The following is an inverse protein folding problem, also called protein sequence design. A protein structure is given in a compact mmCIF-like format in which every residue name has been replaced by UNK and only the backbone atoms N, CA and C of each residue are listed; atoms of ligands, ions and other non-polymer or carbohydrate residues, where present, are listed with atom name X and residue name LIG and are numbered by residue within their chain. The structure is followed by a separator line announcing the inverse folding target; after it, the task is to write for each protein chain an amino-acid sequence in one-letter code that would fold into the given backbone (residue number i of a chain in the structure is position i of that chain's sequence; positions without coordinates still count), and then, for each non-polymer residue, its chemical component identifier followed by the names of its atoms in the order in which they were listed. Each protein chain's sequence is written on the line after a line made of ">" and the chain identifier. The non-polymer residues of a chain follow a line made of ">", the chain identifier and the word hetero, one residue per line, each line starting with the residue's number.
data_IF_609998614291
#
_entry.id   IF_609998614291
#
_cell.length_a   1.000
_cell.length_b   1.000
_cell.length_c   1.000
_cell.angle_alpha   90.00
_cell.angle_beta   90.00
_cell.angle_gamma   90.00
#
_symmetry.space_group_name_H-M   'P 1'
#
loop_
_entity.id
_entity.type
_entity.pdbx_description
1 polymer ?
#
# COMPACT_ATOMS: atom_id res chain seq x y z
N UNK A 1 28.47 15.04 7.96
CA UNK A 1 27.70 13.85 7.37
C UNK A 1 28.40 12.79 8.39
N UNK A 2 27.40 11.80 9.09
CA UNK A 2 27.96 11.06 10.27
C UNK A 2 27.25 10.00 9.46
N UNK A 3 28.01 8.74 9.30
CA UNK A 3 27.38 7.18 8.67
C UNK A 3 26.65 6.78 9.66
N UNK A 4 25.74 5.89 9.40
CA UNK A 4 24.96 5.02 10.21
C UNK A 4 24.62 4.01 9.52
N UNK A 5 24.25 3.09 9.19
CA UNK A 5 24.46 1.44 8.33
C UNK A 5 24.99 1.62 6.91
N UNK A 6 25.28 0.37 6.82
CA UNK A 6 25.92 -0.11 5.40
C UNK A 6 24.91 -0.72 5.16
N UNK A 7 24.35 -0.86 3.61
CA UNK A 7 23.27 -1.26 2.82
C UNK A 7 23.78 -1.67 1.58
N UNK A 8 23.47 -2.24 0.86
CA UNK A 8 22.98 -2.03 -0.82
C UNK A 8 21.79 -1.64 -1.98
N UNK A 9 22.32 -0.72 -2.61
CA UNK A 9 20.93 -0.05 -3.41
C UNK A 9 21.59 0.02 -4.81
N UNK A 10 20.76 0.70 -5.64
CA UNK A 10 20.71 0.55 -7.20
C UNK A 10 21.11 1.67 -7.61
N UNK A 11 22.11 1.62 -9.03
CA UNK A 11 22.45 2.62 -9.92
C UNK A 11 21.17 3.57 -9.94
N UNK A 12 20.30 4.78 -10.30
CA UNK A 12 19.30 5.43 -11.08
C UNK A 12 19.18 5.15 -12.03
N UNK A 13 20.36 5.12 -13.14
CA UNK A 13 20.40 4.67 -13.95
C UNK A 13 20.74 3.92 -14.85
N UNK A 14 21.49 3.18 -14.15
CA UNK A 14 22.19 1.75 -14.99
C UNK A 14 21.24 0.32 -14.33
N UNK A 15 20.61 0.55 -13.01
CA UNK A 15 20.34 -0.19 -11.91
C UNK A 15 20.88 -1.32 -12.15
N UNK A 16 22.53 -1.06 -11.95
CA UNK A 16 23.59 -1.92 -11.42
C UNK A 16 23.75 -1.67 -9.84
N UNK A 17 23.27 -2.66 -8.84
CA UNK A 17 23.69 -3.22 -7.81
C UNK A 17 24.54 -2.33 -6.81
N UNK A 18 25.19 -1.29 -6.22
CA UNK A 18 26.25 -1.01 -5.32
C UNK A 18 26.25 -1.10 -3.78
N UNK A 19 27.13 -1.10 -3.04
CA UNK A 19 27.09 -0.30 -1.85
C UNK A 19 27.14 0.64 -1.68
N UNK A 20 25.57 0.86 -0.96
CA UNK A 20 25.52 2.08 0.03
C UNK A 20 25.56 2.27 1.60
N UNK A 21 24.89 3.26 1.75
CA UNK A 21 24.89 3.16 3.35
C UNK A 21 24.06 4.83 3.61
N UNK A 22 23.74 4.62 4.54
CA UNK A 22 22.68 5.57 5.50
C UNK A 22 24.10 6.42 6.08
N UNK A 23 23.72 8.13 5.61
CA UNK A 23 24.45 8.78 6.55
C UNK A 23 23.10 10.14 6.85
N UNK A 24 23.65 10.75 7.82
CA UNK A 24 23.09 12.13 8.57
C UNK A 24 23.50 13.19 8.16
N UNK A 25 23.25 14.07 7.88
CA UNK A 25 23.77 15.56 7.88
C UNK A 25 23.35 16.30 9.04
N UNK A 26 24.16 17.46 8.90
CA UNK A 26 24.42 18.42 10.03
C UNK A 26 22.98 18.82 11.27
N UNK A 27 21.84 18.91 10.04
CA UNK A 27 20.26 19.36 10.13
C UNK A 27 19.87 18.09 11.12
N UNK A 28 20.58 17.01 10.77
CA UNK A 28 19.54 15.32 11.29
C UNK A 28 19.00 15.05 10.09
N UNK A 29 18.67 15.29 9.09
CA UNK A 29 18.41 14.81 7.81
C UNK A 29 19.24 13.31 7.62
N UNK A 30 18.22 12.42 7.13
CA UNK A 30 19.37 11.11 7.06
C UNK A 30 18.96 10.82 5.21
N UNK A 31 20.27 10.21 4.42
CA UNK A 31 20.20 9.86 3.05
C UNK A 31 20.79 8.76 2.98
N UNK A 32 20.16 7.81 2.20
CA UNK A 32 20.60 6.89 1.11
C UNK A 32 21.63 7.10 0.02
N UNK A 33 22.93 7.26 0.75
CA UNK A 33 24.07 7.64 -0.25
C UNK A 33 24.56 6.17 -1.14
N UNK A 34 24.90 6.31 -2.27
CA UNK A 34 25.89 5.29 -3.03
C UNK A 34 26.58 6.06 -4.26
N UNK A 35 27.58 4.82 -4.90
CA UNK A 35 28.45 6.17 -5.99
C UNK A 35 28.77 4.76 -7.15
N UNK A 36 27.83 4.80 -8.43
CA UNK A 36 28.27 3.99 -9.39
C UNK A 36 29.70 4.28 -10.44
N UNK A 37 30.65 3.36 -10.54
CA UNK A 37 31.96 4.26 -11.40
C UNK A 37 31.42 4.82 -12.30
N UNK A 38 30.04 4.54 -13.06
CA UNK A 38 30.09 5.25 -14.46
C UNK A 38 29.17 6.16 -14.44
N UNK A 39 28.10 6.17 -13.01
CA UNK A 39 27.41 7.60 -13.34
C UNK A 39 26.88 8.73 -12.05
N UNK A 40 28.75 8.31 -11.24
CA UNK A 40 28.81 9.31 -9.79
C UNK A 40 27.93 8.90 -8.82
N UNK A 41 28.11 10.10 -7.51
CA UNK A 41 27.26 9.86 -6.73
C UNK A 41 26.02 9.73 -6.74
N UNK A 42 25.33 9.23 -5.96
CA UNK A 42 23.44 9.91 -5.83
C UNK A 42 23.43 9.56 -3.92
N UNK A 43 22.52 10.18 -3.52
CA UNK A 43 21.28 10.44 -2.54
C UNK A 43 20.34 10.79 -2.39
N UNK A 44 19.80 9.85 -1.66
CA UNK A 44 18.31 9.92 -1.77
C UNK A 44 17.50 10.47 -0.55
N UNK A 45 17.29 11.44 -0.01
CA UNK A 45 15.93 11.68 1.35
C UNK A 45 15.58 10.99 1.82
N UNK A 46 15.73 10.45 3.09
CA UNK A 46 14.78 9.23 3.33
C UNK A 46 14.05 9.43 4.50
N UNK A 47 14.73 10.27 5.64
CA UNK A 47 14.19 10.97 6.70
C UNK A 47 14.00 12.06 6.75
N UNK A 48 13.45 13.24 7.12
CA UNK A 48 13.33 14.57 7.25
C UNK A 48 14.52 14.91 8.21
N UNK A 49 15.05 16.15 8.37
CA UNK A 49 15.89 16.92 9.71
C UNK A 49 14.80 17.44 10.83
N UNK A 50 15.37 16.98 11.42
CA UNK A 50 14.91 17.21 12.88
C UNK A 50 13.67 18.51 13.38
N UNK A 51 14.68 19.76 13.01
CA UNK A 51 13.76 21.22 12.69
C UNK A 51 12.79 21.08 11.80
N UNK A 52 12.01 20.05 10.08
CA UNK A 52 11.22 19.99 9.72
C UNK A 52 10.11 19.11 10.15
N UNK A 53 10.74 18.17 11.36
CA UNK A 53 10.31 17.48 11.75
C UNK A 53 10.08 16.90 13.64
N UNK A 54 9.76 17.45 13.97
CA UNK A 54 10.15 17.98 15.45
C UNK A 54 9.40 16.96 16.65
N UNK A 55 7.99 16.81 16.41
CA UNK A 55 6.66 15.84 16.54
C UNK A 55 6.88 14.07 16.76
N UNK A 56 8.42 13.59 15.60
CA UNK A 56 8.02 12.59 15.01
C UNK A 56 9.14 12.12 15.66
N UNK A 57 9.50 10.47 15.83
CA UNK A 57 10.71 9.99 16.17
C UNK A 57 11.70 10.08 15.32
N UNK A 58 12.93 10.27 15.37
CA UNK A 58 14.17 10.51 15.00
C UNK A 58 14.47 8.91 14.09
N UNK A 59 14.96 8.91 13.12
CA UNK A 59 15.58 8.38 11.98
C UNK A 59 15.83 6.58 12.94
N UNK A 60 17.12 6.71 14.22
CA UNK A 60 17.54 5.55 14.59
C UNK A 60 16.40 4.67 15.91
N UNK A 61 15.43 6.10 16.52
CA UNK A 61 14.39 5.76 17.10
C UNK A 61 13.47 4.96 16.35
N UNK A 62 12.97 4.95 15.35
CA UNK A 62 11.72 4.64 13.99
C UNK A 62 12.42 3.35 13.74
N UNK A 63 13.77 2.76 13.73
CA UNK A 63 14.09 1.36 13.14
C UNK A 63 14.02 0.82 14.40
N UNK A 64 13.28 -0.26 13.73
CA UNK A 64 12.97 -2.04 14.58
C UNK A 64 13.42 -3.01 13.74
N UNK A 65 14.24 -3.28 14.42
CA UNK A 65 15.09 -4.79 14.42
C UNK A 65 14.12 -5.54 13.85
N UNK A 66 13.89 -6.92 12.83
CA UNK A 66 12.99 -7.78 12.60
C UNK A 66 13.69 -9.15 12.26
N UNK A 67 13.73 -10.53 13.25
CA UNK A 67 14.25 -11.36 12.39
C UNK A 67 13.71 -12.10 11.41
N UNK A 68 14.57 -12.12 10.84
CA UNK A 68 13.89 -12.67 9.35
C UNK A 68 12.99 -14.24 9.62
N UNK A 69 12.38 -14.43 8.65
CA UNK A 69 11.62 -15.62 7.93
C UNK A 69 11.32 -15.75 6.67
N UNK A 70 12.36 -16.90 6.66
CA UNK A 70 12.13 -17.25 5.04
C UNK A 70 11.57 -18.27 4.32
N UNK A 71 11.57 -18.53 3.37
CA UNK A 71 10.39 -19.16 2.80
C UNK A 71 10.80 -20.61 3.05
N UNK A 72 9.79 -21.44 3.15
CA UNK A 72 10.10 -22.74 2.96
C UNK A 72 10.47 -23.65 1.76
N UNK A 73 9.84 -23.52 0.84
CA UNK A 73 9.93 -23.92 -0.63
C UNK A 73 10.06 -22.60 -1.45
N UNK A 74 11.32 -22.03 -1.66
CA UNK A 74 11.77 -21.03 -2.38
C UNK A 74 11.18 -21.17 -3.98
N UNK A 75 10.39 -20.35 -4.66
CA UNK A 75 10.82 -20.35 -6.23
C UNK A 75 11.32 -20.06 -7.09
N UNK A 76 12.67 -19.41 -6.99
CA UNK A 76 13.69 -18.65 -7.52
C UNK A 76 15.37 -19.46 -6.73
N UNK A 77 15.87 -19.51 -7.60
CA UNK A 77 17.63 -19.60 -7.32
C UNK A 77 18.06 -18.15 -7.16
N UNK A 78 19.00 -18.18 -6.58
CA UNK A 78 19.99 -17.24 -6.14
C UNK A 78 21.45 -16.73 -7.12
N UNK A 79 21.21 -16.12 -8.18
CA UNK A 79 22.37 -16.66 -9.24
C UNK A 79 22.82 -15.22 -9.38
N UNK A 80 21.95 -13.77 -9.48
CA UNK A 80 22.59 -12.48 -9.52
C UNK A 80 22.55 -11.56 -8.16
N UNK A 81 21.71 -12.53 -7.31
CA UNK A 81 20.86 -11.98 -5.87
C UNK A 81 20.01 -10.78 -5.76
N UNK A 82 19.51 -10.16 -4.81
CA UNK A 82 18.40 -9.14 -4.53
C UNK A 82 19.30 -7.93 -5.82
N UNK A 83 18.11 -7.13 -6.30
CA UNK A 83 16.70 -7.35 -6.40
C UNK A 83 16.60 -8.65 -7.62
N UNK A 84 17.48 -8.74 -8.26
CA UNK A 84 17.51 -9.59 -9.84
C UNK A 84 16.82 -10.81 -9.72
N UNK A 85 17.09 -11.94 -8.64
CA UNK A 85 16.31 -12.70 -8.78
C UNK A 85 15.21 -13.14 -8.35
N UNK A 86 14.13 -12.11 -7.81
CA UNK A 86 12.89 -12.10 -7.38
C UNK A 86 12.01 -12.94 -7.31
N UNK A 87 11.28 -14.10 -6.44
CA UNK A 87 10.25 -14.86 -6.86
C UNK A 87 10.15 -15.75 -5.61
N UNK A 88 10.26 -14.81 -4.28
CA UNK A 88 10.13 -15.57 -2.65
C UNK A 88 11.44 -16.72 -2.86
N UNK A 89 12.61 -16.02 -3.49
CA UNK A 89 13.80 -16.48 -3.25
C UNK A 89 14.75 -16.51 -2.11
N UNK A 90 15.38 -17.90 -1.47
CA UNK A 90 15.98 -18.18 -0.18
C UNK A 90 16.12 -17.15 0.64
N UNK A 91 16.99 -16.21 0.15
CA UNK A 91 17.03 -14.77 0.73
C UNK A 91 16.20 -13.66 1.05
N UNK A 92 14.82 -14.27 0.74
CA UNK A 92 13.57 -13.28 1.04
C UNK A 92 13.31 -13.69 2.44
N UNK A 93 13.23 -12.59 3.05
CA UNK A 93 13.21 -12.36 4.54
C UNK A 93 11.92 -12.25 5.39
N UNK A 94 10.37 -12.37 4.52
CA UNK A 94 9.22 -12.41 5.17
C UNK A 94 8.56 -12.77 4.39
N UNK A 95 6.98 -13.23 4.69
CA UNK A 95 6.57 -14.10 4.29
C UNK A 95 4.70 -12.76 3.40
N UNK A 96 4.40 -13.80 2.06
CA UNK A 96 3.17 -12.45 1.43
C UNK A 96 2.22 -11.99 2.58
N UNK A 97 2.17 -11.00 2.82
CA UNK A 97 0.33 -10.25 3.21
C UNK A 97 -0.40 -10.07 2.31
N UNK A 98 0.09 -9.13 1.74
CA UNK A 98 -0.59 -9.07 0.40
C UNK A 98 -0.28 -9.15 -0.90
N UNK A 99 -1.46 -10.49 -1.71
CA UNK A 99 -0.89 -10.67 -2.81
C UNK A 99 -1.68 -9.59 -3.66
N UNK A 100 -0.99 -8.97 -4.62
CA UNK A 100 -1.61 -7.85 -5.81
C UNK A 100 -1.80 -8.89 -7.04
N UNK A 101 -2.94 -8.74 -8.14
CA UNK A 101 -2.86 -8.97 -8.80
C UNK A 101 -3.08 -8.06 -10.02
N UNK A 102 -2.64 -7.77 -11.14
CA UNK A 102 -3.10 -6.87 -11.89
C UNK A 102 -3.92 -7.20 -13.35
N UNK A 103 -5.22 -6.82 -13.18
CA UNK A 103 -5.98 -7.97 -14.13
C UNK A 103 -6.39 -6.85 -15.31
N UNK A 104 -5.38 -6.01 -15.69
CA UNK A 104 -5.95 -4.89 -16.99
C UNK A 104 -4.96 -4.24 -16.85
N UNK A 105 -4.35 -3.65 -18.16
CA UNK A 105 -3.19 -2.64 -18.30
C UNK A 105 -4.57 -1.57 -18.64
N UNK A 106 -5.94 -1.54 -19.20
CA UNK A 106 -6.57 -0.47 -19.61
C UNK A 106 -7.17 0.15 -18.27
N UNK A 107 -6.92 1.24 -18.74
CA UNK A 107 -7.49 2.83 -17.09
C UNK A 107 -9.00 4.07 -18.14
N UNK A 108 -9.50 4.19 -17.04
CA UNK A 108 -10.44 5.26 -17.64
C UNK A 108 -9.53 6.85 -17.11
N UNK A 109 -8.60 6.73 -16.82
CA UNK A 109 -7.88 8.18 -16.32
C UNK A 109 -6.92 7.67 -17.36
N UNK A 110 -5.98 8.84 -17.23
CA UNK A 110 -4.31 9.10 -17.62
C UNK A 110 -3.55 10.16 -17.11
N UNK A 111 -3.69 9.49 -15.73
CA UNK A 111 -3.18 10.24 -14.85
C UNK A 111 -1.56 10.81 -14.95
N UNK A 112 -1.06 11.61 -15.06
CA UNK A 112 0.41 12.03 -15.29
C UNK A 112 1.25 11.32 -13.95
N UNK A 113 0.81 10.48 -12.91
CA UNK A 113 1.93 10.09 -11.97
C UNK A 113 0.96 8.27 -11.99
N UNK A 114 1.95 7.68 -12.41
CA UNK A 114 1.60 6.43 -12.84
C UNK A 114 1.72 5.16 -12.32
N UNK A 115 1.93 4.48 -11.42
CA UNK A 115 2.68 3.54 -11.33
C UNK A 115 3.15 2.06 -12.56
N UNK A 116 1.97 2.09 -12.79
CA UNK A 116 1.65 1.31 -13.78
C UNK A 116 1.76 1.35 -15.15
N UNK A 117 2.09 2.94 -15.20
CA UNK A 117 2.14 3.44 -16.77
C UNK A 117 0.77 3.23 -17.71
N UNK A 118 -0.66 2.90 -17.25
CA UNK A 118 -1.53 2.19 -17.39
C UNK A 118 -2.55 3.19 -18.61
N UNK A 119 -3.41 2.63 -18.99
CA UNK A 119 -3.99 3.83 -19.64
C UNK A 119 -3.91 4.72 -21.10
N UNK A 120 -2.99 4.38 -21.55
CA UNK A 120 -1.73 5.34 -22.48
C UNK A 120 -1.51 4.20 -23.63
N UNK A 121 -1.37 4.66 -24.70
CA UNK A 121 -0.33 3.86 -25.88
C UNK A 121 -0.86 2.55 -25.89
N UNK A 122 -0.55 1.67 -26.91
CA UNK A 122 -0.58 0.37 -27.40
C UNK A 122 -0.71 -0.36 -25.85
N UNK A 123 -2.02 -1.20 -25.71
CA UNK A 123 -2.40 -1.57 -24.35
C UNK A 123 -2.15 -3.25 -24.52
N UNK A 124 -1.70 -4.04 -24.06
CA UNK A 124 -1.81 -5.40 -24.08
C UNK A 124 -3.41 -5.72 -23.38
N UNK A 125 -3.50 -6.91 -24.61
CA UNK A 125 -5.16 -7.51 -24.24
C UNK A 125 -5.35 -8.09 -22.79
N UNK A 126 -6.43 -7.64 -22.05
CA UNK A 126 -6.35 -8.18 -20.63
C UNK A 126 -6.29 -9.69 -20.89
N UNK A 127 -5.73 -10.03 -19.57
CA UNK A 127 -5.44 -11.63 -19.15
C UNK A 127 -6.84 -12.79 -19.33
N UNK A 128 -7.11 -13.59 -20.14
CA UNK A 128 -7.89 -14.52 -19.67
C UNK A 128 -8.29 -15.02 -18.29
N UNK A 129 -9.87 -14.92 -17.88
CA UNK A 129 -9.96 -15.53 -16.86
C UNK A 129 -8.97 -16.51 -16.15
N UNK A 130 -8.95 -17.94 -17.06
CA UNK A 130 -8.10 -18.52 -16.43
C UNK A 130 -6.52 -18.29 -16.23
N UNK A 131 -6.35 -17.29 -16.87
CA UNK A 131 -5.02 -17.20 -16.24
C UNK A 131 -5.09 -16.72 -15.14
N UNK A 132 -6.13 -15.34 -15.20
CA UNK A 132 -6.15 -15.11 -13.54
C UNK A 132 -6.61 -15.89 -12.69
N UNK A 133 -7.14 -16.97 -12.68
CA UNK A 133 -7.45 -17.92 -11.72
C UNK A 133 -6.52 -19.35 -11.52
N UNK A 134 -5.50 -18.69 -12.66
CA UNK A 134 -4.47 -19.34 -12.27
C UNK A 134 -3.47 -18.70 -11.54
N UNK A 135 -3.54 -17.58 -11.18
CA UNK A 135 -2.51 -16.55 -10.87
C UNK A 135 -2.99 -17.07 -9.08
N UNK A 136 -4.15 -16.37 -8.71
CA UNK A 136 -5.17 -16.29 -7.99
C UNK A 136 -4.50 -18.00 -6.77
N UNK A 137 -4.54 -19.41 -7.62
CA UNK A 137 -4.05 -20.52 -7.11
C UNK A 137 -2.41 -20.57 -7.11
N UNK A 138 -1.79 -20.06 -7.39
CA UNK A 138 -0.53 -19.70 -7.55
C UNK A 138 -0.31 -19.44 -6.10
N UNK A 139 -0.61 -17.76 -6.17
CA UNK A 139 -0.59 -16.92 -4.62
C UNK A 139 -1.16 -17.83 -3.64
N UNK A 140 -2.13 -18.51 -3.47
CA UNK A 140 -2.63 -19.32 -2.47
C UNK A 140 -1.67 -21.07 -2.35
N UNK A 141 -0.99 -21.47 -2.90
CA UNK A 141 -0.21 -22.32 -3.00
C UNK A 141 1.17 -22.05 -2.51
N UNK A 142 1.83 -20.26 -3.27
CA UNK A 142 3.35 -20.24 -2.48
C UNK A 142 3.44 -19.35 -1.30
N UNK A 143 1.95 -18.77 -1.03
CA UNK A 143 2.13 -17.66 -0.21
C UNK A 143 1.11 -17.93 1.17
N UNK A 144 0.56 -18.89 1.02
CA UNK A 144 -0.25 -19.33 1.68
C UNK A 144 -1.79 -18.40 1.86
N UNK A 145 -2.17 -18.45 2.54
CA UNK A 145 -4.02 -17.44 3.51
C UNK A 145 -3.26 -16.35 3.27
N UNK A 146 -3.13 -15.28 2.13
CA UNK A 146 -3.04 -13.91 2.26
C UNK A 146 -4.08 -13.06 1.77
N UNK A 147 -4.16 -11.71 2.34
CA UNK A 147 -4.74 -10.69 1.47
C UNK A 147 -4.88 -10.47 0.17
N UNK A 148 -6.09 -10.52 -0.79
CA UNK A 148 -5.74 -10.56 -2.21
C UNK A 148 -6.18 -8.84 -2.24
N UNK A 149 -5.22 -8.01 -3.08
CA UNK A 149 -5.67 -6.92 -3.86
C UNK A 149 -6.11 -6.72 -5.25
N UNK A 150 -6.76 -6.50 -6.10
CA UNK A 150 -7.29 -6.42 -7.66
C UNK A 150 -6.90 -5.33 -7.59
N UNK A 151 -5.90 -4.99 -8.43
CA UNK A 151 -5.51 -4.15 -9.28
C UNK A 151 -4.99 -3.81 -11.12
N UNK A 152 -4.59 -2.96 -11.01
CA UNK A 152 -4.36 -2.95 -12.73
C UNK A 152 -3.89 -1.55 -13.28
N UNK A 153 -4.56 -1.47 -14.28
CA UNK A 153 -4.53 -0.04 -14.12
C UNK A 153 -5.93 0.63 -13.79
N UNK A 154 -7.00 0.48 -14.40
CA UNK A 154 -8.37 0.87 -13.43
C UNK A 154 -9.47 -1.24 -13.55
N UNK A 155 -9.17 -1.61 -12.51
CA UNK A 155 -10.11 -3.39 -12.26
C UNK A 155 -11.45 -3.21 -12.91
N UNK A 156 -12.10 -2.26 -12.09
CA UNK A 156 -13.56 -2.18 -12.85
C UNK A 156 -13.84 -1.90 -14.47
N UNK A 157 -12.89 -1.49 -15.46
CA UNK A 157 -13.52 -1.72 -16.86
C UNK A 157 -13.34 -3.38 -16.71
N UNK A 158 -13.04 -4.39 -15.64
CA UNK A 158 -13.34 -5.74 -16.55
C UNK A 158 -14.90 -5.96 -16.58
N UNK A 159 -15.63 -6.81 -17.02
CA UNK A 159 -17.14 -7.14 -16.56
C UNK A 159 -17.18 -8.35 -15.89
N UNK A 160 -15.88 -9.30 -15.97
CA UNK A 160 -15.78 -10.54 -15.39
C UNK A 160 -15.56 -10.15 -13.93
N UNK A 161 -14.91 -9.22 -13.49
CA UNK A 161 -14.34 -8.81 -11.92
C UNK A 161 -15.50 -9.48 -11.09
N UNK A 162 -16.34 -9.46 -11.14
CA UNK A 162 -17.40 -10.32 -10.22
C UNK A 162 -17.28 -11.59 -9.83
N UNK A 163 -16.73 -12.39 -10.87
CA UNK A 163 -16.51 -13.65 -10.87
C UNK A 163 -15.40 -13.64 -10.41
N UNK A 164 -14.09 -13.21 -10.62
CA UNK A 164 -12.77 -13.01 -10.18
C UNK A 164 -12.90 -12.91 -8.31
N UNK A 165 -13.71 -11.98 -8.29
CA UNK A 165 -14.34 -11.76 -6.96
C UNK A 165 -14.92 -13.41 -5.95
N UNK A 166 -15.57 -13.68 -6.81
CA UNK A 166 -16.68 -14.95 -6.11
C UNK A 166 -15.21 -15.94 -6.23
N UNK A 167 -14.58 -15.99 -7.05
CA UNK A 167 -13.21 -17.09 -7.41
C UNK A 167 -12.65 -16.73 -6.11
N UNK A 168 -11.58 -15.47 -5.85
CA UNK A 168 -10.84 -15.67 -5.07
C UNK A 168 -11.62 -15.42 -3.75
N UNK A 169 -12.83 -15.23 -3.18
CA UNK A 169 -13.65 -15.39 -2.22
C UNK A 169 -13.75 -17.55 -1.79
N UNK A 170 -13.85 -18.23 -2.97
CA UNK A 170 -13.88 -19.71 -3.03
C UNK A 170 -12.39 -20.39 -3.06
N UNK A 171 -11.68 -19.54 -3.00
CA UNK A 171 -10.18 -19.99 -2.52
C UNK A 171 -10.22 -19.41 -1.35
N UNK A 172 -10.74 -18.68 -0.03
CA UNK A 172 -10.83 -18.81 0.81
C UNK A 172 -9.72 -17.85 1.24
N UNK A 173 -9.66 -16.80 0.64
CA UNK A 173 -8.69 -15.54 0.94
C UNK A 173 -9.43 -14.92 1.91
N UNK A 174 -8.43 -14.41 3.16
CA UNK A 174 -9.46 -13.57 4.25
C UNK A 174 -9.53 -12.28 4.02
N UNK A 175 -9.29 -11.39 3.26
CA UNK A 175 -9.45 -10.19 2.37
C UNK A 175 -9.48 -10.33 1.17
N UNK A 176 -10.18 -9.91 -0.07
CA UNK A 176 -10.09 -9.66 -1.13
C UNK A 176 -10.65 -7.77 -1.34
N UNK A 177 -9.71 -7.42 -1.89
CA UNK A 177 -10.05 -6.01 -1.64
C UNK A 177 -9.91 -5.02 -3.66
N UNK A 178 -10.80 -4.44 -3.81
CA UNK A 178 -10.21 -4.06 -4.88
C UNK A 178 -9.56 -2.42 -5.20
N UNK A 179 -8.55 -2.05 -5.99
CA UNK A 179 -8.07 -0.72 -5.71
C UNK A 179 -8.89 -0.12 -6.74
N UNK A 180 -9.35 1.28 -6.83
CA UNK A 180 -10.02 1.69 -7.91
C UNK A 180 -9.62 3.03 -7.88
N UNK A 181 -9.91 3.74 -9.05
CA UNK A 181 -10.13 5.38 -9.23
C UNK A 181 -11.54 5.72 -8.92
N UNK A 182 -12.53 4.79 -8.31
CA UNK A 182 -13.94 4.81 -8.31
C UNK A 182 -15.00 5.59 -9.45
N UNK A 183 -14.48 6.00 -10.58
CA UNK A 183 -15.08 6.45 -11.64
C UNK A 183 -16.18 5.45 -11.92
N UNK A 184 -16.36 3.81 -12.20
CA UNK A 184 -17.13 3.26 -12.69
C UNK A 184 -18.03 3.09 -11.35
N UNK A 185 -17.79 3.02 -10.45
CA UNK A 185 -18.28 2.79 -8.78
C UNK A 185 -19.25 4.41 -8.23
N UNK A 186 -19.20 5.32 -8.81
CA UNK A 186 -19.79 7.15 -9.40
C UNK A 186 -20.71 7.02 -10.13
N UNK A 187 -20.38 6.23 -11.20
CA UNK A 187 -21.18 6.17 -12.68
C UNK A 187 -22.46 5.28 -12.75
N UNK A 188 -22.12 4.02 -12.32
CA UNK A 188 -23.16 3.19 -12.05
C UNK A 188 -23.47 2.63 -10.50
N UNK A 189 -24.38 3.33 -10.49
CA UNK A 189 -25.12 2.84 -9.32
C UNK A 189 -25.33 2.00 -8.27
N UNK A 190 -25.81 0.74 -9.08
CA UNK A 190 -25.55 -0.45 -8.80
C UNK A 190 -24.40 -1.41 -8.68
N UNK A 191 -23.36 -0.71 -9.42
CA UNK A 191 -22.33 -1.57 -9.46
C UNK A 191 -21.13 -1.88 -8.23
N UNK A 192 -21.64 -1.23 -7.26
CA UNK A 192 -21.26 -1.89 -5.58
C UNK A 192 -21.73 -2.62 -5.31
N UNK A 193 -23.04 -2.36 -5.38
CA UNK A 193 -23.91 -3.85 -4.77
C UNK A 193 -23.23 -5.29 -5.40
N UNK A 194 -23.36 -5.06 -7.04
CA UNK A 194 -22.31 -6.13 -7.58
C UNK A 194 -21.23 -6.79 -7.22
N UNK A 195 -20.56 -6.13 -6.77
CA UNK A 195 -19.15 -6.66 -6.53
C UNK A 195 -19.63 -6.69 -4.55
N UNK A 196 -20.51 -6.52 -3.88
CA UNK A 196 -20.37 -6.71 -2.73
C UNK A 196 -21.43 -8.14 -2.86
N UNK A 197 -21.97 -8.43 -3.26
CA UNK A 197 -22.90 -9.62 -3.84
C UNK A 197 -22.06 -10.45 -4.10
N UNK A 198 -20.61 -10.47 -4.73
CA UNK A 198 -19.93 -11.12 -5.67
C UNK A 198 -18.88 -11.70 -4.13
N UNK A 199 -19.28 -11.20 -3.19
CA UNK A 199 -18.05 -11.30 -2.01
C UNK A 199 -17.03 -10.41 -1.24
N UNK A 200 -17.03 -8.91 -2.02
CA UNK A 200 -15.83 -7.88 -2.24
C UNK A 200 -15.73 -7.48 -0.48
N UNK A 201 -14.86 -7.52 0.00
CA UNK A 201 -15.02 -7.46 1.94
C UNK A 201 -14.26 -5.14 1.75
N UNK A 202 -13.89 -5.19 0.64
CA UNK A 202 -13.60 -3.71 0.34
C UNK A 202 -12.69 -2.73 -0.74
N UNK A 203 -13.60 -1.25 -0.53
CA UNK A 203 -13.03 -0.61 -1.56
C UNK A 203 -11.10 0.01 -1.24
N UNK A 204 -10.17 -0.12 -1.98
CA UNK A 204 -8.95 0.61 -1.79
C UNK A 204 -9.45 2.15 -2.91
N UNK A 205 -9.65 2.99 -2.39
CA UNK A 205 -10.58 4.06 -3.48
C UNK A 205 -9.84 4.97 -3.41
N UNK A 206 -9.18 5.75 -4.31
CA UNK A 206 -8.04 6.45 -4.81
C UNK A 206 -8.62 8.15 -4.39
N UNK A 207 -7.84 8.60 -3.53
CA UNK A 207 -8.51 10.11 -2.85
C UNK A 207 -7.58 10.92 -2.30
N UNK A 208 -7.23 11.68 -3.42
CA UNK A 208 -5.55 12.12 -3.31
C UNK A 208 -5.86 13.78 -2.68
N UNK A 209 -7.01 14.56 -2.78
CA UNK A 209 -6.98 16.16 -2.63
C UNK A 209 -8.61 16.58 -2.42
N UNK A 210 -9.12 17.01 -1.38
CA UNK A 210 -10.36 17.95 -1.95
C UNK A 210 -10.49 18.62 -2.95
N UNK A 211 -9.96 19.54 -3.33
CA UNK A 211 -9.36 20.11 -4.65
C UNK A 211 -9.30 19.88 -6.02
N UNK A 212 -10.41 20.35 -6.75
CA UNK A 212 -10.13 19.66 -8.07
C UNK A 212 -8.74 20.11 -8.94
N UNK A 213 -7.74 20.90 -8.76
CA UNK A 213 -6.86 21.69 -9.36
C UNK A 213 -5.25 20.62 -9.03
N UNK A 214 -5.81 19.87 -7.77
CA UNK A 214 -4.73 19.25 -7.65
C UNK A 214 -5.06 18.15 -7.87
N UNK A 215 -6.68 17.51 -7.63
CA UNK A 215 -6.88 16.27 -8.87
C UNK A 215 -6.38 16.34 -9.91
N UNK A 216 -7.03 17.34 -10.76
CA UNK A 216 -6.12 17.85 -12.45
C UNK A 216 -4.66 17.38 -12.51
N UNK A 217 -3.78 18.12 -11.30
CA UNK A 217 -2.27 17.70 -11.50
C UNK A 217 -2.21 16.40 -11.28
N UNK A 218 -2.67 15.42 -10.30
CA UNK A 218 -2.22 14.36 -9.87
C UNK A 218 -2.57 13.29 -11.10
N UNK A 219 -3.97 13.34 -11.37
CA UNK A 219 -4.66 12.59 -12.47
C UNK A 219 -4.51 12.94 -13.59
N UNK A 220 -4.88 13.97 -14.35
CA UNK A 220 -5.20 15.05 -14.95
C UNK A 220 -6.45 15.02 -15.77
N UNK A 221 -6.54 16.16 -16.36
CA UNK A 221 -7.80 16.73 -16.93
C UNK A 221 -8.81 15.47 -17.53
N UNK A 222 -9.19 14.64 -18.24
CA UNK A 222 -9.43 13.88 -18.85
C UNK A 222 -10.84 13.79 -18.12
N UNK A 223 -11.20 13.47 -17.25
CA UNK A 223 -12.25 13.56 -16.32
C UNK A 223 -12.53 14.57 -15.66
N UNK A 224 -13.55 15.36 -16.14
CA UNK A 224 -14.27 17.18 -15.41
C UNK A 224 -15.08 16.34 -14.26
N UNK A 225 -15.07 16.90 -12.94
CA UNK A 225 -15.83 16.38 -12.01
C UNK A 225 -15.54 15.08 -11.55
N UNK A 226 -14.23 15.05 -11.34
CA UNK A 226 -13.99 13.75 -10.78
C UNK A 226 -14.42 13.37 -8.99
N UNK A 227 -14.24 14.82 -8.45
CA UNK A 227 -14.22 15.04 -7.50
C UNK A 227 -15.65 14.37 -6.61
N UNK A 228 -16.86 14.82 -7.79
CA UNK A 228 -18.29 14.47 -7.71
C UNK A 228 -18.64 12.75 -8.08
N UNK A 229 -18.23 12.66 -8.74
CA UNK A 229 -17.63 11.39 -9.29
C UNK A 229 -17.51 10.33 -8.02
N UNK A 230 -16.44 10.45 -7.44
CA UNK A 230 -15.89 9.90 -5.95
C UNK A 230 -16.55 10.08 -5.01
N UNK A 231 -17.40 10.99 -4.84
CA UNK A 231 -18.90 11.40 -3.89
C UNK A 231 -19.65 10.74 -4.05
N UNK A 232 -19.90 10.52 -5.50
CA UNK A 232 -20.76 9.34 -5.73
C UNK A 232 -20.71 7.40 -5.62
N UNK A 233 -19.40 7.43 -5.99
CA UNK A 233 -18.81 6.36 -5.54
C UNK A 233 -19.03 5.77 -3.91
N UNK A 234 -18.28 6.51 -3.25
CA UNK A 234 -18.39 6.39 -1.70
C UNK A 234 -20.19 6.30 -1.47
N UNK A 235 -20.96 7.55 -1.76
CA UNK A 235 -21.81 6.86 -1.88
C UNK A 235 -22.70 5.46 -2.02
N UNK A 236 -22.15 4.82 -2.89
CA UNK A 236 -22.84 3.62 -3.94
C UNK A 236 -22.19 2.45 -3.04
N UNK A 237 -21.24 2.76 -2.40
CA UNK A 237 -20.44 1.62 -1.28
C UNK A 237 -21.02 1.75 0.08
N UNK A 238 -21.21 2.76 0.20
CA UNK A 238 -22.10 2.84 1.47
C UNK A 238 -23.55 2.27 1.44
N UNK A 239 -24.09 2.52 0.50
CA UNK A 239 -25.45 1.70 0.27
C UNK A 239 -25.49 0.34 -0.33
N UNK A 240 -24.66 -0.33 -0.89
CA UNK A 240 -23.55 -1.82 -0.81
C UNK A 240 -23.16 -2.43 0.49
N UNK A 241 -23.04 -1.38 1.62
CA UNK A 241 -22.55 -1.68 2.84
C UNK A 241 -20.69 -1.88 2.66
N UNK A 242 -20.42 -2.03 1.95
CA UNK A 242 -18.64 -2.04 0.93
C UNK A 242 -18.04 -0.68 2.18
N UNK A 243 -16.64 -1.63 2.75
CA UNK A 243 -16.13 -0.40 3.67
C UNK A 243 -15.10 0.05 2.31
N UNK A 244 -14.55 1.22 2.96
CA UNK A 244 -13.62 2.23 2.27
C UNK A 244 -12.21 2.78 3.02
N UNK A 245 -11.06 1.79 2.37
CA UNK A 245 -10.04 2.78 2.81
C UNK A 245 -10.05 4.08 1.62
N UNK A 246 -9.94 5.00 1.89
CA UNK A 246 -9.04 5.77 1.48
C UNK A 246 -7.71 6.21 0.73
N UNK A 247 -7.45 6.11 0.19
CA UNK A 247 -5.72 6.68 -0.71
C UNK A 247 -4.96 7.24 -1.42
N UNK A 248 -4.47 8.28 -0.13
CA UNK A 248 -3.75 9.59 -1.41
C UNK A 248 -2.55 9.33 -1.44
N UNK A 249 -2.06 9.72 -2.75
CA UNK A 249 -0.68 9.94 -2.75
C UNK A 249 0.12 11.15 -3.21
N UNK A 250 0.63 11.61 -2.37
CA UNK A 250 1.01 13.07 -1.87
C UNK A 250 2.28 13.00 -2.65
N UNK A 251 2.64 14.35 -2.98
CA UNK A 251 3.70 14.96 -3.98
C UNK A 251 3.80 16.55 -3.02
N UNK A 252 5.11 16.25 -2.93
CA UNK A 252 5.67 17.79 -2.30
C UNK A 252 5.00 19.62 -3.15
N UNK A 253 4.77 19.91 -2.38
CA UNK A 253 4.59 21.17 -3.16
C UNK A 253 3.42 21.33 -3.80
N UNK A 254 2.79 20.02 -3.77
CA UNK A 254 1.25 19.60 -4.62
C UNK A 254 -0.19 19.35 -3.70
N UNK A 255 -0.01 18.75 -3.02
CA UNK A 255 -0.99 18.27 -2.14
C UNK A 255 -0.52 17.58 -0.47
N UNK A 256 0.51 17.79 -0.16
CA UNK A 256 1.34 17.64 0.50
C UNK A 256 0.88 18.85 2.33
N UNK A 257 0.01 19.76 1.60
CA UNK A 257 -0.64 20.40 3.09
C UNK A 257 -1.81 19.85 2.84
N UNK A 258 -2.99 18.97 2.71
CA UNK A 258 -3.86 19.14 2.72
C UNK A 258 -4.16 17.59 3.46
N UNK A 259 -3.39 17.33 4.15
CA UNK A 259 -3.18 15.81 4.56
C UNK A 259 -4.40 16.26 5.86
N UNK A 260 -3.59 16.97 6.64
CA UNK A 260 -5.05 17.57 7.84
C UNK A 260 -6.27 17.57 7.19
N UNK A 261 -6.79 18.04 6.32
CA UNK A 261 -8.46 18.12 5.45
C UNK A 261 -8.75 16.96 5.09
N UNK A 262 -7.99 16.14 4.10
CA UNK A 262 -8.17 14.94 3.70
C UNK A 262 -8.54 14.05 5.13
N UNK A 263 -7.74 13.93 6.61
CA UNK A 263 -7.87 13.02 7.61
C UNK A 263 -9.42 13.49 8.23
N UNK A 264 -9.64 14.88 8.21
CA UNK A 264 -10.91 15.60 8.61
C UNK A 264 -11.96 14.87 7.99
N UNK A 265 -11.81 15.01 6.69
CA UNK A 265 -13.00 14.74 5.64
C UNK A 265 -13.17 13.15 5.98
N UNK A 266 -12.03 12.41 5.98
CA UNK A 266 -12.00 10.84 5.98
C UNK A 266 -12.86 10.28 7.10
N UNK A 267 -12.58 11.09 8.89
CA UNK A 267 -13.04 10.67 9.68
C UNK A 267 -14.55 10.96 9.86
N UNK A 268 -15.06 12.39 8.85
CA UNK A 268 -16.35 12.50 8.85
C UNK A 268 -17.37 11.75 7.68
N UNK A 269 -16.93 10.93 7.05
CA UNK A 269 -17.46 10.01 6.49
C UNK A 269 -17.68 8.57 7.02
N UNK A 270 -17.14 8.72 8.50
CA UNK A 270 -17.40 7.21 8.63
C UNK A 270 -19.48 6.88 8.89
N UNK A 271 -19.60 5.46 8.94
CA UNK A 271 -18.62 4.42 9.52
C UNK A 271 -18.08 3.67 8.08
N UNK A 272 -18.26 4.40 7.01
CA UNK A 272 -18.06 3.52 5.24
C UNK A 272 -16.91 3.39 5.19
N UNK A 273 -16.03 4.86 5.46
CA UNK A 273 -14.89 4.78 5.15
C UNK A 273 -14.07 4.31 6.71
N UNK A 274 -13.26 3.31 6.66
CA UNK A 274 -12.58 2.45 7.79
C UNK A 274 -11.28 3.38 7.70
N UNK A 275 -10.85 3.93 7.19
CA UNK A 275 -9.12 4.61 7.21
C UNK A 275 -8.84 5.21 5.81
N UNK A 276 -7.72 5.92 6.46
CA UNK A 276 -6.83 6.92 5.67
C UNK A 276 -5.56 6.52 5.42
N UNK A 277 -4.90 5.91 3.93
CA UNK A 277 -3.66 5.87 3.35
C UNK A 277 -3.60 6.16 2.82
N UNK A 278 -1.94 6.97 3.47
CA UNK A 278 -1.19 8.04 2.61
C UNK A 278 0.54 7.54 2.35
N UNK A 279 0.17 7.58 1.11
CA UNK A 279 1.23 7.08 -0.24
C UNK A 279 2.38 8.33 -0.78
N UNK A 280 3.28 8.49 0.15
CA UNK A 280 4.24 9.72 -0.67
C UNK A 280 4.23 8.99 -1.81
N UNK A 281 4.84 9.91 -3.29
CA UNK A 281 5.31 9.55 -4.49
C UNK A 281 6.46 8.89 -4.60
N UNK A 282 6.56 7.83 -5.60
CA UNK A 282 7.41 6.95 -5.78
C UNK A 282 7.47 7.24 -7.43
N UNK A 283 8.98 7.20 -7.63
CA UNK A 283 8.72 7.90 -9.32
C UNK A 283 9.48 6.34 -9.62
N UNK A 284 8.42 5.33 -10.31
CA UNK A 284 8.34 4.60 -10.65
C UNK A 284 7.28 4.70 -11.94
N UNK A 285 7.64 3.59 -13.05
CA UNK A 285 6.05 4.36 -13.98
C UNK A 285 6.64 5.27 -15.19
N UNK A 286 4.98 5.78 -15.08
CA UNK A 286 4.68 6.87 -15.50
C UNK A 286 5.00 8.37 -14.88
N UNK A 287 5.97 9.25 -14.70
CA UNK A 287 5.98 10.71 -13.69
C UNK A 287 6.02 11.41 -14.44
N UNK A 288 5.56 12.48 -14.15
CA UNK A 288 5.64 13.98 -15.04
C UNK A 288 7.14 14.61 -14.28
N UNK A 289 7.84 14.12 -12.92
CA UNK A 289 9.16 14.96 -12.31
C UNK A 289 9.63 13.79 -12.74
N UNK A 290 11.20 14.30 -13.29
CA UNK A 290 12.12 13.69 -13.18
C UNK A 290 12.91 12.77 -11.62
N UNK A 291 12.97 11.00 -12.14
CA UNK A 291 13.71 10.97 -10.52
C UNK A 291 14.48 11.23 -9.82
N UNK A 292 15.76 12.07 -10.64
CA UNK A 292 16.74 12.65 -10.06
C UNK A 292 16.50 13.56 -9.46
N UNK A 293 15.85 14.55 -10.25
CA UNK A 293 15.10 16.14 -10.03
C UNK A 293 14.24 16.46 -8.52
N UNK A 294 13.49 15.36 -8.60
CA UNK A 294 12.31 15.68 -7.78
C UNK A 294 12.61 15.63 -6.12
N UNK A 295 11.98 16.66 -5.24
CA UNK A 295 11.99 17.07 -4.10
C UNK A 295 11.19 15.61 -3.50
N UNK A 296 11.47 14.86 -2.40
CA UNK A 296 10.86 13.95 -1.83
C UNK A 296 9.98 14.36 -0.41
N UNK A 297 9.29 14.07 -0.95
CA UNK A 297 7.74 13.89 0.13
C UNK A 297 8.17 12.29 1.04
N UNK A 298 9.09 12.23 1.91
CA UNK A 298 9.36 11.18 2.93
C UNK A 298 8.22 10.37 3.68
N UNK A 299 8.80 9.39 4.26
CA UNK A 299 7.52 8.95 5.50
C UNK A 299 7.47 9.68 6.78
N UNK A 300 8.58 10.08 6.97
CA UNK A 300 8.79 10.89 8.57
C UNK A 300 8.18 12.23 7.88
N UNK A 301 8.50 13.09 7.26
CA UNK A 301 7.56 14.03 6.44
C UNK A 301 5.74 13.87 5.94
N UNK A 302 5.42 12.81 5.96
CA UNK A 302 3.68 12.37 5.95
C UNK A 302 3.31 12.51 7.27
N UNK A 303 4.10 12.07 8.22
CA UNK A 303 3.82 11.65 9.76
C UNK A 303 3.77 13.16 10.21
N UNK A 304 4.94 13.71 9.93
CA UNK A 304 4.81 14.89 10.93
C UNK A 304 3.63 15.86 10.22
N UNK A 305 3.32 15.97 8.91
CA UNK A 305 2.27 16.80 8.23
C UNK A 305 1.13 16.45 8.92
N UNK A 306 0.56 15.21 8.98
CA UNK A 306 -0.83 14.56 9.72
C UNK A 306 -0.28 15.31 10.86
N UNK A 307 0.59 14.90 11.90
CA UNK A 307 0.93 15.77 13.61
C UNK A 307 0.43 16.99 13.30
N UNK A 308 0.96 17.55 12.12
CA UNK A 308 1.05 19.43 12.29
C UNK A 308 -0.08 19.94 11.81
N UNK A 309 -1.11 19.29 11.04
CA UNK A 309 -2.21 19.76 10.11
C UNK A 309 -3.49 19.19 10.98
N UNK A 310 -3.44 18.60 11.68
CA UNK A 310 -4.34 17.84 13.00
C UNK A 310 -4.46 17.58 14.17
N UNK A 311 -3.57 18.69 14.76
CA UNK A 311 -3.03 18.59 16.37
C UNK A 311 -4.16 18.20 17.25
N UNK A 312 -5.10 18.35 16.98
CA UNK A 312 -6.56 18.32 17.72
C UNK A 312 -6.65 16.70 17.79
N UNK A 313 -6.43 15.90 16.76
CA UNK A 313 -6.69 14.22 16.81
C UNK A 313 -5.43 13.67 16.96
N UNK A 314 -4.49 13.82 16.74
CA UNK A 314 -3.09 13.47 15.85
C UNK A 314 -1.46 13.87 16.59
N UNK A 315 -0.85 12.90 17.65
CA UNK A 315 0.44 13.22 18.00
C UNK A 315 1.61 12.16 17.49
N UNK A 316 2.37 12.81 16.87
CA UNK A 316 3.59 12.08 16.72
C UNK A 316 3.98 10.96 17.00
N UNK A 317 3.30 10.84 18.58
CA UNK A 317 3.52 9.17 19.59
C UNK A 317 2.84 8.24 19.08
N UNK A 318 1.62 8.84 17.85
CA UNK A 318 0.54 8.30 17.98
C UNK A 318 0.98 6.55 16.31
N UNK A 319 2.13 6.91 15.84
CA UNK A 319 2.45 6.61 14.96
C UNK A 319 3.80 5.61 15.51
N UNK A 320 3.05 4.54 14.52
CA UNK A 320 4.15 2.76 14.88
C UNK A 320 4.64 2.48 13.78
N UNK A 321 5.88 2.00 13.72
CA UNK A 321 6.22 1.09 12.74
C UNK A 321 5.77 -0.45 12.67
N UNK A 322 5.52 -0.74 11.17
CA UNK A 322 5.14 -2.20 10.96
C UNK A 322 5.67 -3.27 11.91
N UNK A 323 4.98 -4.11 11.97
CA UNK A 323 4.85 -4.90 12.36
C UNK A 323 5.59 -6.72 11.38
N UNK A 324 4.84 -6.30 10.15
CA UNK A 324 5.18 -6.73 9.10
C UNK A 324 6.60 -6.87 8.25
N UNK A 325 6.43 -5.96 7.77
CA UNK A 325 7.18 -4.97 6.53
C UNK A 325 8.54 -4.19 7.18
N UNK A 326 9.83 -3.77 6.85
CA UNK A 326 10.80 -2.89 7.23
C UNK A 326 10.26 -1.82 7.40
N UNK A 327 10.82 -1.16 9.14
CA UNK A 327 10.41 -0.14 9.58
C UNK A 327 10.48 1.16 8.96
N UNK A 328 11.37 1.21 7.73
CA UNK A 328 11.54 2.42 6.48
C UNK A 328 9.76 2.39 5.67
N UNK A 329 9.76 1.28 5.50
CA UNK A 329 8.13 1.12 4.41
C UNK A 329 7.08 1.89 4.79
N UNK A 330 6.65 1.73 5.67
CA UNK A 330 5.25 2.13 6.54
C UNK A 330 5.26 2.65 8.11
N UNK A 331 4.00 3.45 8.45
CA UNK A 331 3.56 3.18 9.69
C UNK A 331 2.21 3.16 9.69
N UNK A 332 1.70 2.59 11.07
CA UNK A 332 0.24 3.14 11.15
C UNK A 332 -0.09 3.64 12.35
N UNK A 333 -1.30 4.02 12.32
CA UNK A 333 -2.12 4.16 14.13
C UNK A 333 -3.06 3.93 13.78
N UNK A 334 -4.48 3.35 15.15
CA UNK A 334 -5.53 3.47 15.40
C UNK A 334 -5.46 4.17 16.37
N UNK A 335 -7.14 4.60 15.55
CA UNK A 335 -7.70 5.35 16.82
C UNK A 335 -9.68 5.06 16.45
N UNK A 336 -9.89 5.20 17.95
CA UNK A 336 -11.73 5.43 17.90
C UNK A 336 -12.47 6.21 17.55
N UNK A 337 -13.43 6.33 16.88
CA UNK A 337 -14.41 7.54 16.28
C UNK A 337 -15.42 8.05 17.47
N UNK A 338 -14.74 9.18 18.22
CA UNK A 338 -15.81 10.09 18.84
C UNK A 338 -16.71 11.06 18.30
N UNK A 339 -17.45 11.67 19.47
CA UNK A 339 -18.42 12.61 18.47
C UNK A 339 -17.45 14.40 18.56
N UNK A 340 -16.35 14.14 19.22
CA UNK A 340 -15.73 15.20 18.88
C UNK A 340 -14.02 14.66 17.80
N UNK A 341 -14.41 14.24 17.38
CA UNK A 341 -13.55 13.53 16.24
C UNK A 341 -12.41 11.92 16.56
N UNK A 342 -11.21 11.91 16.48
CA UNK A 342 -10.35 10.93 16.95
C UNK A 342 -9.87 10.71 18.28
N UNK A 343 -9.56 9.77 19.01
CA UNK A 343 -9.05 9.22 20.47
C UNK A 343 -8.03 7.84 19.56
N UNK A 344 -6.78 8.59 20.46
CA UNK A 344 -5.78 7.42 19.75
C UNK A 344 -6.05 6.17 20.52
N UNK A 345 -5.92 5.03 20.23
CA UNK A 345 -5.93 3.35 20.99
C UNK A 345 -4.93 3.03 21.06
N UNK A 346 -3.87 4.06 20.79
CA UNK A 346 -2.01 3.29 21.03
C UNK A 346 -2.16 3.25 22.66
N UNK A 347 -2.69 3.80 23.63
CA UNK A 347 -2.55 4.04 24.79
C UNK A 347 -3.51 2.91 25.88
N UNK A 348 -4.53 2.81 25.31
CA UNK A 348 -5.20 2.16 26.09
C UNK A 348 -4.80 0.34 25.87
N UNK A 349 -4.92 -0.55 27.17
CA UNK A 349 -4.25 -1.76 27.51
C UNK A 349 -5.66 -2.58 26.76
N UNK A 350 -6.07 -2.29 25.33
CA UNK A 350 -7.32 -3.08 25.25
C UNK A 350 -6.74 -3.44 23.63
N UNK A 351 -6.38 -4.78 23.40
CA UNK A 351 -6.89 -5.15 22.07
C UNK A 351 -6.04 -5.24 20.83
N UNK A 352 -4.73 -5.35 20.83
CA UNK A 352 -3.85 -5.50 20.44
C UNK A 352 -2.27 -6.17 21.09
N UNK A 353 -3.06 -6.83 21.66
CA UNK A 353 -2.34 -7.77 23.10
C UNK A 353 -0.73 -6.80 23.27
N UNK A 354 0.25 -7.11 24.51
CA UNK A 354 0.99 -6.60 24.62
C UNK A 354 2.43 -6.39 23.38
N UNK A 355 2.44 -5.79 23.21
CA UNK A 355 3.50 -5.29 22.24
C UNK A 355 5.01 -5.69 22.39
N UNK A 356 5.40 -6.92 22.01
CA UNK A 356 6.20 -7.43 22.16
C UNK A 356 7.68 -6.47 22.24
N UNK A 357 8.29 -6.40 23.58
CA UNK A 357 9.62 -5.14 23.67
C UNK A 357 10.64 -5.81 23.11
N UNK A 358 10.49 -6.49 21.98
CA UNK A 358 11.52 -6.90 21.28
C UNK A 358 11.54 -7.14 19.63
N UNK A 359 12.93 -7.73 19.15
CA UNK A 359 12.00 -7.98 17.78
C UNK A 359 11.46 -9.09 17.65
N UNK A 360 10.61 -8.68 16.60
CA UNK A 360 9.45 -9.49 16.33
C UNK A 360 10.27 -10.30 14.78
N UNK A 361 9.79 -11.52 14.86
CA UNK A 361 9.87 -12.75 13.90
C UNK A 361 8.71 -12.58 13.10
N UNK A 362 9.79 -12.67 11.41
CA UNK A 362 8.43 -11.79 10.44
C UNK A 362 7.60 -12.67 10.00
N UNK A 363 7.72 -13.41 10.59
CA UNK A 363 6.00 -14.74 10.44
C UNK A 363 5.34 -14.50 11.11
N UNK A 364 5.11 -14.17 12.49
CA UNK A 364 4.42 -13.51 13.36
C UNK A 364 4.05 -12.36 13.28
N UNK A 365 4.77 -11.33 12.69
CA UNK A 365 4.46 -10.04 12.27
C UNK A 365 3.95 -10.34 10.99
N UNK A 366 3.80 -11.06 10.22
CA UNK A 366 3.22 -11.35 9.11
C UNK A 366 1.80 -12.08 9.30
N UNK A 367 1.49 -12.79 10.24
CA UNK A 367 0.61 -13.44 10.90
C UNK A 367 -0.60 -12.04 11.54
N UNK A 368 0.21 -11.53 11.88
CA UNK A 368 -0.39 -10.24 13.11
C UNK A 368 -1.22 -9.30 11.97
N UNK A 369 -0.49 -8.99 11.16
CA UNK A 369 -0.90 -7.86 10.12
C UNK A 369 -1.74 -8.21 9.55
N UNK A 370 -1.85 -9.62 8.68
CA UNK A 370 -3.01 -10.19 7.88
C UNK A 370 -4.21 -10.34 8.88
N UNK A 371 -4.29 -10.68 9.95
CA UNK A 371 -5.71 -10.91 10.92
C UNK A 371 -6.32 -9.17 11.23
N UNK A 372 -4.99 -8.47 11.61
CA UNK A 372 -5.47 -6.91 11.62
C UNK A 372 -6.44 -6.25 10.43
N UNK A 373 -5.67 -6.15 9.30
CA UNK A 373 -6.40 -5.97 8.05
C UNK A 373 -7.41 -6.33 8.32
N UNK A 374 -8.11 -7.72 7.90
CA UNK A 374 -8.60 -8.73 7.51
C UNK A 374 -9.88 -8.64 8.23
N UNK A 375 -9.96 -8.44 9.66
CA UNK A 375 -10.61 -7.61 10.63
C UNK A 375 -11.28 -6.41 10.99
N UNK A 376 -10.36 -6.03 10.55
CA UNK A 376 -10.74 -4.18 10.68
C UNK A 376 -11.84 -3.92 8.82
N UNK A 377 -11.04 -4.75 7.88
CA UNK A 377 -11.58 -3.91 6.29
C UNK A 377 -12.28 -5.03 5.97
N UNK A 378 -12.70 -5.78 6.50
CA UNK A 378 -13.21 -7.21 5.78
C UNK A 378 -14.93 -6.80 6.26
N UNK A 379 -16.18 -7.16 5.48
CA UNK A 379 -17.08 -6.78 5.58
C UNK A 379 -17.80 -7.65 7.39
N UNK A 380 -18.75 -6.93 7.65
CA UNK A 380 -19.15 -7.68 8.81
C UNK A 380 -19.83 -8.91 8.56
N UNK A 381 -19.97 -9.77 8.83
CA UNK A 381 -20.64 -11.50 8.84
C UNK A 381 -21.97 -10.39 8.52
N UNK A 382 -22.78 -10.62 7.29
CA UNK A 382 -24.43 -10.77 7.50
C UNK A 382 -24.98 -12.36 8.10
N UNK A 383 -25.37 -11.36 9.17
CA UNK A 383 -26.43 -12.73 10.03
C UNK A 383 -26.85 -12.96 9.56
N UNK A 384 -26.89 -14.27 8.53
CA UNK A 384 -27.88 -15.15 8.36
C UNK A 384 -28.88 -15.55 9.44
N UNK A 385 -29.81 -15.10 9.98
CA UNK A 385 -30.84 -15.36 10.52
C UNK A 385 -31.31 -16.66 9.95
N UNK A 386 -30.99 -17.89 10.29
CA UNK A 386 -31.95 -19.10 10.12
C UNK A 386 -30.96 -20.15 11.52
N UNK A 387 -31.91 -20.09 12.35
CA UNK A 387 -31.88 -21.28 13.43
C UNK A 387 -30.34 -22.15 13.57
N UNK A 388 -29.38 -21.28 14.14
CA UNK A 388 -28.46 -22.43 14.22
C UNK A 388 -27.37 -21.81 15.62
N UNK A 389 -27.27 -23.25 16.24
CA UNK A 389 -27.19 -23.24 17.94
C UNK A 389 -26.27 -22.20 18.42
N UNK A 390 -26.19 -21.25 19.08
CA UNK A 390 -25.22 -19.94 19.95
C UNK A 390 -24.38 -20.99 20.42
N UNK A 391 -22.99 -20.85 19.81
CA UNK A 391 -21.69 -21.29 20.03
C UNK A 391 -21.49 -20.06 20.72
N UNK A 392 -21.29 -20.02 22.59
CA UNK A 392 -20.74 -19.68 23.38
C UNK A 392 -20.17 -18.36 23.77
N UNK A 393 -20.24 -17.59 22.79
CA UNK A 393 -19.78 -16.28 22.95
C UNK A 393 -21.14 -15.79 23.17
N UNK A 394 -21.50 -14.89 24.47
CA UNK A 394 -22.41 -14.01 24.80
C UNK A 394 -22.82 -13.24 23.23
N UNK A 395 -24.27 -13.12 22.91
CA UNK A 395 -24.35 -12.23 21.75
C UNK A 395 -24.63 -10.82 22.35
N UNK A 396 -24.47 -10.42 23.22
CA UNK A 396 -23.78 -9.26 24.07
C UNK A 396 -22.58 -8.90 23.67
N UNK A 397 -21.57 -9.73 24.18
CA UNK A 397 -20.16 -9.50 23.83
C UNK A 397 -19.61 -9.11 22.62
N UNK A 398 -20.49 -9.95 21.62
CA UNK A 398 -20.28 -9.99 20.69
C UNK A 398 -20.73 -8.66 19.69
N UNK A 399 -21.59 -8.03 20.03
CA UNK A 399 -22.36 -6.54 19.64
C UNK A 399 -21.67 -5.73 19.99
N UNK A 400 -21.02 -5.64 21.03
CA UNK A 400 -20.16 -4.57 21.77
C UNK A 400 -18.82 -4.65 20.66
N UNK A 401 -18.44 -6.10 20.86
CA UNK A 401 -16.88 -6.05 19.79
C UNK A 401 -17.40 -5.41 18.47
N UNK A 402 -18.62 -5.64 17.62
CA UNK A 402 -19.06 -5.23 16.27
C UNK A 402 -18.77 -4.12 16.06
N UNK A 403 -19.58 -3.25 17.63
CA UNK A 403 -20.06 -1.80 17.67
C UNK A 403 -18.39 -1.35 18.35
N UNK A 404 -17.72 -1.62 18.52
CA UNK A 404 -15.97 -0.87 18.48
C UNK A 404 -15.66 -1.35 17.51
N UNK A 405 -15.45 -2.32 16.59
CA UNK A 405 -14.74 -2.36 15.13
C UNK A 405 -15.27 -1.39 13.97
N UNK A 406 -16.83 -1.20 14.17
CA UNK A 406 -17.45 -0.04 13.62
C UNK A 406 -16.54 1.34 13.62
N UNK A 407 -16.18 1.34 15.30
CA UNK A 407 -16.06 2.67 15.59
C UNK A 407 -14.40 2.96 14.81
N UNK A 408 -13.72 2.05 15.12
CA UNK A 408 -12.47 1.73 15.01
C UNK A 408 -11.75 2.72 13.51
N UNK A 409 -11.35 3.65 13.23
CA UNK A 409 -10.11 4.40 12.20
C UNK A 409 -9.04 3.68 11.96
N UNK A 410 -8.46 3.56 10.99
CA UNK A 410 -7.18 3.18 10.66
C UNK A 410 -6.03 4.38 9.96
N UNK A 411 -5.33 5.14 10.55
CA UNK A 411 -4.01 5.83 10.13
C UNK A 411 -2.96 5.10 9.40
N UNK A 412 -3.04 5.20 8.14
CA UNK A 412 -1.50 4.64 7.94
C UNK A 412 -0.56 5.17 6.62
N UNK A 413 0.77 5.05 6.40
CA UNK A 413 1.17 5.62 5.04
C UNK A 413 2.01 4.18 4.57
N UNK A 414 2.22 4.31 3.56
CA UNK A 414 3.84 3.65 3.34
C UNK A 414 4.28 3.86 2.05
N UNK A 415 5.81 4.18 1.82
CA UNK A 415 6.80 4.74 1.33
C UNK A 415 7.50 3.47 0.26
N UNK A 416 6.54 3.57 -1.38
CA UNK A 416 7.22 2.72 -1.53
C UNK A 416 8.74 2.91 -2.10
N UNK A 417 9.64 1.88 -2.80
CA UNK A 417 10.89 2.54 -3.26
C UNK A 417 11.14 2.35 -4.34
N UNK A 418 11.72 3.35 -5.06
CA UNK A 418 12.26 3.64 -7.01
C UNK A 418 13.91 3.45 -6.80
N UNK A 419 14.12 3.49 -8.03
CA UNK A 419 15.62 3.05 -8.63
C UNK A 419 16.37 3.92 -7.49
N UNK A 420 15.94 5.39 -7.07
CA UNK A 420 16.66 6.40 -6.13
C UNK A 420 17.26 5.73 -4.91
N UNK A 421 15.36 5.26 -4.54
CA UNK A 421 15.68 5.38 -2.62
C UNK A 421 15.69 3.53 -2.42
N UNK A 422 16.13 2.73 -3.47
CA UNK A 422 15.75 1.23 -3.05
C UNK A 422 17.21 1.05 -2.08
N UNK A 423 16.74 0.31 -1.42
CA UNK A 423 17.82 -0.33 -0.12
C UNK A 423 17.24 -1.88 -0.11
N UNK A 424 18.04 -2.95 -0.73
CA UNK A 424 18.01 -4.13 -0.93
C UNK A 424 17.80 -5.53 0.56
N UNK A 425 17.86 -4.63 1.75
CA UNK A 425 17.54 -4.60 3.34
C UNK A 425 15.90 -4.48 3.39
N UNK A 426 15.86 -3.54 3.00
CA UNK A 426 14.25 -3.11 3.13
C UNK A 426 13.48 -4.16 1.97
N UNK A 427 13.63 -4.21 1.12
CA UNK A 427 13.35 -5.04 -0.01
C UNK A 427 12.96 -6.56 0.52
N UNK A 428 13.98 -7.33 0.64
CA UNK A 428 13.72 -8.44 1.27
C UNK A 428 13.14 -8.92 2.47
N UNK A 429 12.49 -7.56 3.38
CA UNK A 429 11.39 -7.66 4.23
C UNK A 429 9.91 -7.14 3.72
N UNK A 430 9.96 -7.52 2.65
CA UNK A 430 8.76 -6.62 1.55
C UNK A 430 7.74 -7.63 1.97
N UNK A 431 6.36 -7.40 2.06
CA UNK A 431 5.00 -8.19 2.22
C UNK A 431 4.47 -8.12 1.38
N UNK A 432 4.42 -7.11 0.07
CA UNK A 432 3.48 -7.20 -0.43
C UNK A 432 4.30 -7.25 -2.02
N UNK A 433 3.53 -8.68 -2.40
CA UNK A 433 4.06 -9.04 -3.85
C UNK A 433 2.71 -8.83 -4.83
N UNK A 434 3.71 -8.92 -6.27
CA UNK A 434 2.88 -8.89 -7.10
C UNK A 434 2.72 -10.37 -7.87
N UNK A 435 1.23 -11.13 -8.12
CA UNK A 435 2.14 -12.12 -8.85
C UNK A 435 2.03 -11.68 -10.62
N UNK A 436 3.07 -12.36 -11.15
CA UNK A 436 3.15 -11.98 -12.15
C UNK A 436 2.81 -13.25 -13.02
N UNK A 437 2.53 -12.85 -14.74
CA UNK A 437 2.00 -13.76 -15.63
C UNK A 437 2.99 -14.98 -15.93
N UNK A 438 4.33 -14.73 -15.84
CA UNK A 438 5.26 -15.88 -15.53
C UNK A 438 5.29 -17.13 -14.29
N UNK A 439 4.47 -16.65 -13.70
CA UNK A 439 3.95 -17.39 -12.63
C UNK A 439 4.86 -16.93 -11.03
N UNK A 440 5.95 -16.07 -11.07
CA UNK A 440 6.76 -15.59 -9.77
C UNK A 440 6.08 -14.75 -9.19
N UNK A 441 6.04 -14.51 -8.04
CA UNK A 441 5.51 -13.53 -6.83
C UNK A 441 6.91 -12.95 -6.20
N UNK A 442 6.63 -11.51 -7.14
CA UNK A 442 7.56 -10.83 -6.74
C UNK A 442 7.65 -9.78 -6.06
N UNK A 443 8.18 -9.05 -5.17
CA UNK A 443 8.33 -7.61 -4.66
C UNK A 443 7.93 -6.48 -5.24
N UNK A 444 6.35 -5.59 -4.52
CA UNK A 444 5.75 -4.60 -5.23
C UNK A 444 6.92 -3.61 -5.87
N UNK A 445 7.87 -3.27 -4.80
CA UNK A 445 8.99 -2.14 -5.51
C UNK A 445 9.77 -2.69 -6.48
N UNK A 446 10.22 -4.32 -6.46
CA UNK A 446 10.98 -4.19 -7.71
C UNK A 446 10.21 -4.63 -8.87
N UNK A 447 8.81 -5.14 -9.06
CA UNK A 447 8.53 -5.06 -10.66
C UNK A 447 8.12 -3.83 -10.71
N UNK A 448 8.09 -3.28 -10.16
CA UNK A 448 7.87 -1.40 -10.54
C UNK A 448 8.89 -0.79 -10.87
N UNK A 449 10.24 -1.29 -10.41
CA UNK A 449 11.62 -0.61 -10.79
C UNK A 449 11.74 -0.35 -11.86
N UNK A 450 12.01 1.09 -12.35
CA UNK A 450 12.09 1.72 -13.28
C UNK A 450 13.09 2.63 -13.22
N UNK A 451 14.65 2.64 -14.02
CA UNK A 451 15.95 3.82 -14.32
C UNK A 451 15.77 5.30 -14.30
N UNK A 452 16.22 5.89 -14.28
CA UNK A 452 15.40 7.41 -14.94
C UNK A 452 15.52 7.44 -16.20
N UNK A 453 16.05 6.36 -17.16
CA UNK A 453 16.09 6.39 -18.36
C UNK A 453 14.82 5.89 -18.81
N UNK A 454 13.91 5.11 -17.79
CA UNK A 454 12.74 4.74 -18.35
C UNK A 454 12.51 2.74 -18.83
N UNK A 455 14.51 2.25 -18.36
CA UNK A 455 13.99 0.69 -18.35
C UNK A 455 13.85 0.22 -17.14
N UNK A 456 12.89 -0.53 -17.24
CA UNK A 456 12.31 -1.26 -15.99
C UNK A 456 13.45 -2.48 -15.92
N UNK A 457 13.59 -2.84 -14.65
CA UNK A 457 14.20 -3.74 -14.17
C UNK A 457 13.46 -5.30 -14.36
N UNK A 458 12.31 -5.16 -14.33
CA UNK A 458 11.51 -6.90 -14.68
C UNK A 458 10.47 -6.11 -15.88
N UNK A 459 10.77 -6.26 -17.19
CA UNK A 459 10.01 -6.03 -18.39
C UNK A 459 8.85 -7.47 -18.52
N UNK A 460 8.11 -7.04 -19.26
CA UNK A 460 6.85 -8.03 -19.25
C UNK A 460 5.89 -7.99 -18.66
N UNK A 461 5.42 -6.67 -18.44
CA UNK A 461 4.11 -6.44 -17.47
C UNK A 461 2.91 -6.93 -18.13
N UNK A 462 1.99 -8.11 -17.83
CA UNK A 462 0.71 -8.34 -18.48
C UNK A 462 0.80 -8.93 -19.53
N UNK A 463 2.03 -9.48 -20.26
CA UNK A 463 2.49 -10.20 -21.16
C UNK A 463 2.88 -9.30 -22.12
N UNK A 464 3.00 -8.08 -22.21
CA UNK A 464 4.23 -7.20 -23.44
C UNK A 464 5.18 -7.77 -23.73
N UNK A 465 5.53 -8.24 -24.78
CA UNK A 465 6.61 -8.77 -25.41
C UNK A 465 7.62 -7.95 -24.71
N UNK A 466 8.76 -8.15 -24.06
CA UNK A 466 10.09 -7.58 -24.34
C UNK A 466 10.79 -6.57 -25.56
N UNK A 467 10.65 -5.39 -25.26
CA UNK A 467 11.40 -4.55 -26.07
C UNK A 467 12.42 -4.93 -26.53
N UNK A 468 12.79 -5.35 -27.59
CA UNK A 468 14.19 -6.16 -27.66
C UNK A 468 14.93 -4.32 -27.94
#
# INVERSE_FOLDING_TARGET
>A
MRRLHDTQGLCPRCLRRLPAYYEEDDDGAVYLTRSCPEHGTFAAKIWPPRKEAPDIPGFESWRVDKTPSYPDAPETDVADGCPYDCGLCPVHAQHTCHGLLELTMRCNLSCPLCYASSGQGELPADPPRETVSGELRRLLEKSGRCNVQLSGGEPTLRDDLPDIIREAKALDFPLVQVNSNGVRLGREPHYAGMLADAGLDSVYLQWDSLREDHLEILRGTVMPGLREIKEAALENCRRAGLGVVLVATVVKGVNDGDLGDLLRDAVARGPVVRGLHVQPASFFGRTPWGLLGAERFTLGHVMQALASQAPEWISGKDFHPPHCEHSLCSFSAVYARTGDGLKSESGAGGGCGNRPRGPIEASEGSRMTKAFIARQWARPERETSCCGKPGSADAFSSFLMKRREERLFTLSGMAFQDALSLDTERLRYCCIHIVRPDGRIIPFCAQNMTSSDGIPLYPGRLGVPEMK
#
